data_IF_838468012963
#
_entry.id   IF_838468012963
#
_cell.length_a   1.000
_cell.length_b   1.000
_cell.length_c   1.000
_cell.angle_alpha   90.00
_cell.angle_beta   90.00
_cell.angle_gamma   90.00
#
_symmetry.space_group_name_H-M   'P 1'
#
loop_
_entity.id
_entity.type
_entity.pdbx_description
1 polymer ?
#
# COMPACT_ATOMS: atom_id res chain seq x y z
N UNK A 1 27.18 -18.13 13.45
CA UNK A 1 26.21 -16.24 14.15
C UNK A 1 24.90 -15.68 13.53
N UNK A 2 24.67 -15.36 13.88
CA UNK A 2 23.38 -14.14 13.63
C UNK A 2 23.86 -13.23 14.06
N UNK A 3 24.90 -12.41 13.15
CA UNK A 3 25.42 -11.01 13.46
C UNK A 3 24.00 -10.56 13.68
N UNK A 4 23.98 -9.13 14.68
CA UNK A 4 23.79 -8.24 15.03
C UNK A 4 24.03 -7.01 13.70
N UNK A 5 23.61 -6.18 13.17
CA UNK A 5 23.94 -5.74 11.91
C UNK A 5 23.41 -4.20 12.59
N UNK A 6 23.73 -3.03 12.41
CA UNK A 6 23.47 -1.51 12.98
C UNK A 6 23.36 -1.19 11.26
N UNK A 7 22.69 -0.36 11.07
CA UNK A 7 22.75 0.93 9.92
C UNK A 7 22.28 1.87 9.74
N UNK A 8 22.70 3.32 9.42
CA UNK A 8 22.20 4.79 9.20
C UNK A 8 21.27 4.73 8.18
N UNK A 9 20.45 5.05 7.64
CA UNK A 9 20.05 5.44 6.31
C UNK A 9 19.28 6.24 6.05
N UNK A 10 19.26 7.21 5.03
CA UNK A 10 18.68 7.74 4.76
C UNK A 10 17.03 6.96 3.77
N UNK A 11 16.29 6.51 4.60
CA UNK A 11 15.17 5.93 3.61
C UNK A 11 14.44 6.23 2.81
N UNK A 12 13.94 7.76 2.95
CA UNK A 12 13.55 8.52 1.54
C UNK A 12 13.50 10.05 1.83
N UNK A 13 14.63 10.57 0.73
CA UNK A 13 14.29 11.69 0.73
C UNK A 13 13.48 12.39 -0.65
N UNK A 14 12.42 13.53 -0.52
CA UNK A 14 11.26 12.94 -1.81
C UNK A 14 11.59 15.00 -2.10
N UNK A 15 11.55 14.76 -2.90
CA UNK A 15 10.39 16.37 -3.80
C UNK A 15 9.65 15.86 -4.57
N UNK A 16 8.37 16.60 -3.74
CA UNK A 16 6.88 16.57 -4.56
C UNK A 16 6.02 18.20 -5.43
N UNK A 17 6.27 17.68 -6.55
CA UNK A 17 5.69 19.19 -7.16
C UNK A 17 4.28 18.31 -7.94
N UNK A 18 3.03 19.16 -7.07
CA UNK A 18 1.47 18.81 -7.49
C UNK A 18 0.93 20.05 -7.53
N UNK A 19 -0.43 20.57 -8.62
CA UNK A 19 -0.81 21.34 -8.89
C UNK A 19 -1.80 21.14 -10.27
N UNK A 20 -2.14 22.48 -10.80
CA UNK A 20 -3.60 21.96 -11.83
C UNK A 20 -2.48 23.06 -12.88
N UNK A 21 -2.93 22.56 -14.38
CA UNK A 21 -2.44 23.23 -15.34
C UNK A 21 -3.69 23.56 -16.05
N UNK A 22 -3.87 24.93 -16.83
CA UNK A 22 -4.77 25.24 -17.60
C UNK A 22 -6.23 25.65 -16.95
N UNK A 23 -6.73 24.67 -16.29
CA UNK A 23 -7.97 24.37 -15.08
C UNK A 23 -7.83 23.41 -14.00
N UNK A 24 -8.63 23.54 -13.53
CA UNK A 24 -8.71 23.11 -11.90
C UNK A 24 -9.06 21.52 -12.37
N UNK A 25 -9.24 20.86 -13.23
CA UNK A 25 -9.63 19.43 -13.56
C UNK A 25 -8.17 19.02 -14.10
N UNK A 26 -8.08 19.78 -14.38
CA UNK A 26 -6.59 19.09 -15.24
C UNK A 26 -5.40 19.25 -13.88
N UNK A 27 -5.41 17.89 -13.62
CA UNK A 27 -3.74 18.03 -12.43
C UNK A 27 -2.64 16.84 -12.59
N UNK A 28 -1.70 17.80 -12.07
CA UNK A 28 -0.64 17.03 -12.26
C UNK A 28 0.09 16.98 -10.90
N UNK A 29 0.72 15.38 -11.02
CA UNK A 29 1.96 15.27 -10.31
C UNK A 29 3.02 14.52 -10.66
N UNK A 30 3.89 15.12 -10.10
CA UNK A 30 5.81 14.58 -9.98
C UNK A 30 6.42 14.46 -8.75
N UNK A 31 6.86 13.09 -8.57
CA UNK A 31 7.53 12.97 -7.14
C UNK A 31 8.93 12.18 -7.42
N UNK A 32 10.09 13.07 -6.98
CA UNK A 32 11.44 12.04 -6.86
C UNK A 32 11.11 12.08 -5.70
N UNK A 33 12.43 10.16 -5.30
CA UNK A 33 12.81 10.01 -4.33
C UNK A 33 14.22 9.72 -4.05
N UNK A 34 15.24 10.69 -3.98
CA UNK A 34 16.91 10.97 -4.36
C UNK A 34 17.68 9.78 -3.55
N UNK A 35 16.94 9.25 -2.79
CA UNK A 35 17.40 8.36 -1.63
C UNK A 35 17.35 6.83 -3.04
N UNK A 36 16.61 6.69 -3.60
CA UNK A 36 17.10 5.60 -4.53
C UNK A 36 17.72 5.58 -6.05
N UNK A 37 17.90 4.31 -6.12
CA UNK A 37 18.70 4.52 -7.69
C UNK A 37 18.04 5.01 -9.18
N UNK A 38 16.61 4.67 -9.00
CA UNK A 38 15.48 5.13 -9.82
C UNK A 38 14.82 6.01 -9.10
N UNK A 39 14.89 7.47 -9.06
CA UNK A 39 14.68 8.38 -7.95
C UNK A 39 13.14 8.59 -8.74
N UNK A 40 12.17 8.81 -9.89
CA UNK A 40 11.04 8.50 -10.41
C UNK A 40 10.00 7.52 -9.07
N UNK A 41 9.32 8.03 -8.55
CA UNK A 41 8.05 7.40 -7.92
C UNK A 41 6.90 7.87 -9.09
N UNK A 42 6.69 8.77 -8.71
CA UNK A 42 5.31 8.99 -9.73
C UNK A 42 5.54 10.29 -10.72
N UNK A 43 4.88 9.78 -11.70
CA UNK A 43 4.64 11.26 -13.19
C UNK A 43 3.42 11.02 -13.43
N UNK A 44 2.36 11.76 -13.29
CA UNK A 44 1.26 11.44 -14.21
C UNK A 44 0.27 12.90 -13.99
N UNK A 45 -0.30 12.90 -14.81
CA UNK A 45 -1.99 13.41 -15.24
C UNK A 45 -3.46 13.41 -14.90
N UNK A 46 -3.99 13.79 -14.39
CA UNK A 46 -5.62 13.55 -14.18
C UNK A 46 -6.14 14.59 -14.54
N UNK A 47 -7.34 13.87 -15.68
CA UNK A 47 -8.45 14.91 -15.79
C UNK A 47 -9.78 14.48 -15.37
N UNK A 48 -10.56 15.55 -14.19
CA UNK A 48 -12.04 15.30 -13.59
C UNK A 48 -12.57 15.79 -14.64
N UNK A 49 -13.44 14.69 -15.41
CA UNK A 49 -14.53 14.64 -16.29
C UNK A 49 -15.79 15.64 -15.77
N UNK A 50 -15.68 15.48 -14.39
CA UNK A 50 -16.64 15.70 -13.34
C UNK A 50 -17.05 16.87 -13.09
N UNK A 51 -15.83 18.03 -13.20
CA UNK A 51 -15.86 19.61 -12.77
C UNK A 51 -15.74 19.64 -11.64
N UNK A 52 -14.58 19.23 -10.34
CA UNK A 52 -14.40 18.84 -9.24
C UNK A 52 -15.42 18.13 -8.25
N UNK A 53 -16.15 17.26 -9.18
CA UNK A 53 -17.27 16.01 -8.26
C UNK A 53 -16.36 14.76 -8.12
N UNK A 54 -15.23 14.76 -8.65
CA UNK A 54 -14.40 13.55 -8.50
C UNK A 54 -15.45 12.31 -8.92
N UNK A 55 -16.20 12.22 -10.14
CA UNK A 55 -16.94 11.36 -10.10
C UNK A 55 -16.23 10.18 -11.02
N UNK A 56 -15.23 11.20 -12.15
CA UNK A 56 -14.81 10.46 -13.08
C UNK A 56 -14.08 10.97 -13.48
N UNK A 57 -12.44 10.44 -12.98
CA UNK A 57 -11.48 11.04 -13.02
C UNK A 57 -10.46 10.25 -13.31
N UNK A 58 -9.84 10.27 -15.09
CA UNK A 58 -8.90 9.45 -16.05
C UNK A 58 -7.73 10.05 -15.35
N UNK A 59 -6.55 9.58 -14.83
CA UNK A 59 -5.35 9.50 -14.45
C UNK A 59 -4.16 8.57 -15.67
N UNK A 60 -2.86 9.32 -15.77
CA UNK A 60 -2.33 8.39 -17.07
C UNK A 60 -0.74 8.81 -16.75
N UNK A 61 -0.13 8.16 -16.84
CA UNK A 61 1.62 7.90 -16.19
C UNK A 61 1.51 7.11 -15.73
N UNK A 62 2.62 7.33 -14.71
CA UNK A 62 3.29 6.46 -13.34
C UNK A 62 3.13 6.78 -12.35
N UNK A 63 2.24 5.75 -11.33
CA UNK A 63 1.71 6.39 -10.18
C UNK A 63 1.25 4.84 -9.28
N UNK A 64 0.86 4.69 -7.76
CA UNK A 64 0.31 3.42 -7.32
C UNK A 64 -0.66 3.04 -8.28
N UNK A 65 -0.72 1.62 -8.37
CA UNK A 65 -1.55 0.74 -9.02
C UNK A 65 -2.83 1.13 -8.02
N UNK A 66 -4.49 1.09 -8.01
CA UNK A 66 -4.91 1.27 -7.15
C UNK A 66 -5.38 -0.51 -6.33
N UNK A 67 -3.94 -1.21 -6.16
CA UNK A 67 -4.39 -2.34 -5.00
C UNK A 67 -3.35 -2.65 -3.94
N UNK A 68 -4.24 -2.89 -2.90
CA UNK A 68 -3.70 -2.75 -1.34
C UNK A 68 -3.83 -1.14 -0.72
N UNK A 69 -4.50 -0.99 0.33
CA UNK A 69 -4.69 -0.24 1.06
C UNK A 69 -3.48 0.84 1.68
N UNK A 70 -2.75 -0.53 2.20
CA UNK A 70 -0.93 0.17 2.72
C UNK A 70 -0.44 0.24 1.97
N UNK A 71 -0.40 0.37 0.77
CA UNK A 71 0.24 0.14 -0.23
C UNK A 71 -0.02 1.67 -0.71
N UNK A 72 -1.82 2.06 -1.07
CA UNK A 72 -2.34 3.27 -1.85
C UNK A 72 -1.48 4.42 -0.66
N UNK A 73 -1.68 4.06 0.74
CA UNK A 73 -1.54 5.38 1.76
C UNK A 73 -0.36 5.78 1.42
N UNK A 74 0.34 6.71 1.63
CA UNK A 74 1.47 7.38 1.68
C UNK A 74 2.25 6.97 3.08
N UNK A 75 3.33 6.82 2.11
CA UNK A 75 4.66 5.75 3.74
C UNK A 75 4.70 7.21 4.70
N UNK A 76 4.67 8.08 4.42
CA UNK A 76 4.63 9.48 5.67
C UNK A 76 3.17 9.26 6.63
N UNK A 77 2.13 8.87 5.90
CA UNK A 77 0.97 8.47 6.34
C UNK A 77 0.82 7.02 7.43
N UNK A 78 2.21 6.36 7.59
CA UNK A 78 1.87 5.19 7.97
C UNK A 78 2.52 4.83 9.70
N UNK A 79 2.05 3.94 10.64
CA UNK A 79 1.86 3.94 12.16
C UNK A 79 3.03 3.20 12.24
N UNK A 80 3.98 2.57 11.28
CA UNK A 80 5.29 1.79 11.23
C UNK A 80 6.22 2.12 10.17
N UNK A 81 7.17 2.14 10.38
CA UNK A 81 8.56 2.52 9.44
C UNK A 81 8.60 1.99 8.24
N UNK A 82 7.79 1.05 8.33
CA UNK A 82 7.80 0.18 6.73
C UNK A 82 6.04 -0.71 6.87
N UNK A 83 5.95 -1.03 5.77
CA UNK A 83 4.77 -2.25 5.88
C UNK A 83 4.74 -3.04 5.97
N UNK A 84 3.57 -3.93 6.53
CA UNK A 84 3.10 -5.00 6.95
C UNK A 84 4.19 -6.10 5.72
N UNK A 85 4.53 -7.30 6.42
CA UNK A 85 4.92 -8.57 5.64
C UNK A 85 4.23 -8.60 4.62
N UNK A 86 2.46 -8.53 4.69
CA UNK A 86 1.67 -9.11 3.78
C UNK A 86 1.86 -7.83 2.55
N UNK A 87 1.53 -6.88 3.18
CA UNK A 87 1.47 -5.68 2.22
C UNK A 87 2.29 -5.72 1.17
N UNK A 88 3.82 -5.92 1.83
CA UNK A 88 4.91 -6.23 0.60
C UNK A 88 4.91 -7.03 0.11
N UNK A 89 4.36 -8.10 0.38
CA UNK A 89 4.35 -9.36 -0.79
C UNK A 89 3.48 -9.02 -1.72
N UNK A 90 1.94 -8.64 -1.47
CA UNK A 90 0.85 -8.69 -2.54
C UNK A 90 0.53 -7.49 -2.96
N UNK A 91 0.91 -6.31 -2.19
CA UNK A 91 0.67 -4.71 -3.19
C UNK A 91 2.05 -4.66 -4.64
N UNK A 92 1.30 -3.79 -5.53
CA UNK A 92 2.10 -4.41 -6.29
C UNK A 92 2.92 -2.67 -6.41
N UNK A 93 2.97 -1.44 -5.63
CA UNK A 93 3.37 -0.44 -5.93
C UNK A 93 3.07 0.58 -7.05
N UNK A 94 3.94 0.68 -7.53
CA UNK A 94 3.30 1.38 -8.41
C UNK A 94 3.77 1.29 -10.09
N UNK A 95 3.54 1.17 -11.01
CA UNK A 95 3.32 1.01 -12.73
C UNK A 95 3.11 2.35 -13.52
N UNK A 96 3.07 2.40 -15.20
CA UNK A 96 2.59 2.91 -15.97
C UNK A 96 1.93 2.29 -16.38
N UNK A 97 0.63 3.55 -16.54
CA UNK A 97 -0.45 2.94 -17.16
C UNK A 97 -1.23 4.27 -17.21
N UNK A 98 -3.19 3.77 -16.99
CA UNK A 98 -4.21 4.36 -17.00
C UNK A 98 -4.84 4.01 -16.36
N UNK A 99 -5.90 4.74 -15.36
CA UNK A 99 -6.72 4.73 -14.35
C UNK A 99 -7.87 5.83 -14.84
N UNK A 100 -9.44 5.24 -14.68
CA UNK A 100 -10.75 5.72 -14.19
C UNK A 100 -10.97 5.10 -12.68
N UNK A 101 -11.25 6.19 -11.87
CA UNK A 101 -11.87 6.07 -10.76
C UNK A 101 -13.00 7.57 -10.66
N UNK A 102 -13.85 6.91 -9.40
CA UNK A 102 -14.64 8.08 -8.83
C UNK A 102 -15.20 7.84 -7.33
N UNK A 103 -15.62 8.96 -6.70
CA UNK A 103 -16.16 9.10 -5.28
C UNK A 103 -17.60 9.17 -5.87
N UNK A 104 -18.21 8.16 -6.40
CA UNK A 104 -20.09 7.74 -5.84
C UNK A 104 -20.78 7.68 -4.78
N UNK A 105 -21.90 8.18 -4.67
CA UNK A 105 -23.22 8.34 -3.88
C UNK A 105 -22.89 9.11 -2.79
N UNK A 106 -22.26 10.36 -3.37
CA UNK A 106 -21.63 11.35 -2.36
C UNK A 106 -20.45 11.58 -1.27
N UNK A 107 -19.77 10.44 -2.28
CA UNK A 107 -18.55 9.96 -1.88
C UNK A 107 -18.26 8.91 -0.65
N UNK A 108 -19.42 8.35 -0.53
CA UNK A 108 -19.78 7.02 0.09
C UNK A 108 -19.10 5.84 -0.62
N UNK A 109 -18.81 5.75 -2.03
CA UNK A 109 -18.13 4.83 -2.74
C UNK A 109 -16.79 5.15 -3.55
N UNK A 110 -15.97 4.64 -3.74
CA UNK A 110 -14.22 4.76 -3.84
C UNK A 110 -14.55 3.83 -5.25
N UNK A 111 -14.16 4.36 -6.11
CA UNK A 111 -14.31 2.84 -7.11
C UNK A 111 -13.23 3.42 -7.98
N UNK A 112 -12.21 2.33 -8.56
CA UNK A 112 -11.06 2.14 -9.13
C UNK A 112 -11.04 1.30 -10.52
N UNK A 113 -10.26 1.30 -11.83
CA UNK A 113 -9.82 0.40 -12.74
C UNK A 113 -9.13 1.01 -12.93
N UNK A 114 -8.34 0.35 -13.89
CA UNK A 114 -6.95 0.10 -14.59
C UNK A 114 -6.28 -0.81 -15.00
N UNK A 115 -5.60 0.14 -16.03
CA UNK A 115 -4.71 -1.08 -17.17
C UNK A 115 -3.59 -0.14 -17.04
N UNK A 116 -2.71 -1.67 -16.67
CA UNK A 116 -1.29 -1.17 -16.37
C UNK A 116 -0.27 -1.72 -17.36
N UNK A 117 1.02 -1.60 -17.70
CA UNK A 117 2.35 -2.61 -18.30
C UNK A 117 2.21 -3.98 -17.20
N UNK A 118 2.49 -3.64 -16.23
CA UNK A 118 2.20 -5.13 -15.15
C UNK A 118 3.79 -5.25 -15.02
N UNK A 119 4.97 -4.13 -15.59
CA UNK A 119 6.71 -4.80 -14.93
C UNK A 119 6.98 -3.61 -14.36
N UNK A 120 5.89 -3.00 -13.28
CA UNK A 120 6.32 -2.51 -12.39
C UNK A 120 7.14 -0.63 -12.68
N UNK A 121 7.32 -0.35 -11.82
CA UNK A 121 7.75 1.17 -11.65
C UNK A 121 9.07 1.35 -12.32
N UNK A 122 8.96 2.51 -13.35
CA UNK A 122 10.57 2.78 -14.35
C UNK A 122 10.51 1.49 -15.10
N UNK A 123 9.53 0.85 -15.43
CA UNK A 123 9.69 0.12 -16.89
C UNK A 123 9.43 0.43 -17.97
N UNK A 124 10.43 1.10 -18.82
CA UNK A 124 10.24 1.75 -19.70
C UNK A 124 9.47 1.06 -21.14
N UNK A 125 9.33 -0.07 -21.08
CA UNK A 125 8.83 -1.23 -21.95
C UNK A 125 7.61 -2.39 -21.03
N UNK A 126 6.82 -2.62 -21.86
CA UNK A 126 5.85 -3.68 -21.83
C UNK A 126 6.94 -5.20 -21.56
N UNK A 127 6.98 -5.91 -20.87
CA UNK A 127 7.72 -6.69 -20.98
C UNK A 127 7.22 -8.21 -21.51
N UNK A 128 5.92 -8.44 -21.46
CA UNK A 128 5.36 -9.00 -22.03
C UNK A 128 4.05 -8.44 -23.24
N UNK A 129 2.88 -9.13 -24.01
CA UNK A 129 2.08 -9.09 -24.57
C UNK A 129 0.81 -8.39 -24.43
N UNK A 130 0.40 -8.77 -22.53
CA UNK A 130 -0.67 -8.70 -22.37
C UNK A 130 -0.40 -7.37 -21.35
N UNK A 131 -1.27 -6.86 -20.65
CA UNK A 131 -1.38 -5.68 -19.73
C UNK A 131 -2.32 -6.14 -18.29
N UNK A 132 -1.59 -5.87 -17.31
CA UNK A 132 -2.67 -6.08 -15.43
C UNK A 132 -3.53 -5.04 -15.67
N UNK A 133 -4.37 -5.57 -15.25
CA UNK A 133 -5.94 -5.13 -15.09
C UNK A 133 -5.95 -4.91 -13.38
N UNK A 134 -6.68 -4.03 -12.75
CA UNK A 134 -6.70 -4.02 -11.25
C UNK A 134 -8.29 -3.22 -11.33
N UNK A 135 -8.96 -3.28 -10.49
CA UNK A 135 -10.33 -3.03 -9.95
C UNK A 135 -10.31 -3.05 -8.52
N UNK A 136 -10.50 -1.69 -7.73
CA UNK A 136 -11.01 -1.82 -6.48
C UNK A 136 -12.27 -0.95 -5.82
N UNK A 137 -13.60 -2.00 -5.52
CA UNK A 137 -14.00 -0.38 -4.78
C UNK A 137 -14.38 -1.03 -3.09
N UNK A 138 -14.35 0.90 -2.72
CA UNK A 138 -14.39 0.78 -1.52
C UNK A 138 -15.98 1.13 -1.17
N UNK A 139 -16.57 0.64 -0.07
CA UNK A 139 -17.87 1.33 0.58
C UNK A 139 -17.58 1.89 1.75
N UNK A 140 -17.66 3.03 1.76
CA UNK A 140 -17.69 4.05 2.87
C UNK A 140 -18.97 4.65 3.90
N UNK A 141 -19.82 4.44 4.40
CA UNK A 141 -21.18 4.62 4.59
C UNK A 141 -21.50 6.00 5.85
N UNK A 142 -20.22 6.02 6.48
CA UNK A 142 -20.29 6.67 7.63
C UNK A 142 -19.40 7.90 7.18
N UNK A 143 -18.80 8.22 6.15
CA UNK A 143 -17.93 8.99 5.57
C UNK A 143 -16.68 8.83 5.10
N UNK A 144 -16.21 9.54 4.22
CA UNK A 144 -14.49 9.36 3.65
C UNK A 144 -13.58 8.93 5.11
N UNK A 145 -12.81 7.87 4.71
CA UNK A 145 -12.34 7.25 5.37
C UNK A 145 -10.66 7.31 4.37
N UNK A 146 -10.11 8.34 4.84
CA UNK A 146 -8.35 8.94 4.03
C UNK A 146 -7.95 7.65 4.23
N UNK A 147 -7.21 7.91 3.58
CA UNK A 147 -5.59 6.78 3.34
C UNK A 147 -4.48 7.84 4.21
N UNK A 148 -4.79 7.59 5.89
CA UNK A 148 -3.80 7.85 6.74
C UNK A 148 -3.91 7.00 7.77
N UNK A 149 -3.35 6.47 8.33
CA UNK A 149 -3.27 5.60 9.62
C UNK A 149 -3.30 6.05 11.32
N UNK A 150 -3.68 6.88 10.78
CA UNK A 150 -3.66 8.04 12.47
C UNK A 150 -5.16 8.80 12.08
N UNK A 151 -6.02 8.93 13.61
CA UNK A 151 -7.23 9.39 13.81
C UNK A 151 -6.50 10.82 14.40
N UNK A 152 -6.01 11.53 13.64
CA UNK A 152 -5.40 13.20 14.74
C UNK A 152 -6.85 14.09 14.28
N UNK A 153 -7.82 13.89 14.40
CA UNK A 153 -9.06 14.46 14.33
C UNK A 153 -9.76 14.14 15.62
N UNK A 154 -9.38 12.99 16.21
CA UNK A 154 -10.15 12.31 17.18
C UNK A 154 -11.51 12.38 16.89
N UNK A 155 -11.92 11.46 15.58
CA UNK A 155 -12.98 11.42 14.80
C UNK A 155 -14.22 10.90 16.03
N UNK A 156 -15.09 11.95 16.29
CA UNK A 156 -16.20 11.31 17.35
C UNK A 156 -17.33 10.35 17.22
N UNK A 157 -17.68 11.08 15.37
CA UNK A 157 -18.58 9.51 14.60
C UNK A 157 -17.89 8.42 14.12
N UNK A 158 -17.65 7.36 14.30
CA UNK A 158 -17.39 6.38 13.94
C UNK A 158 -17.36 6.58 12.45
N UNK A 159 -15.67 6.15 11.47
CA UNK A 159 -15.73 6.34 10.04
C UNK A 159 -15.58 4.75 9.98
N UNK A 160 -16.17 3.98 8.66
CA UNK A 160 -15.96 2.72 8.53
C UNK A 160 -15.55 2.29 7.02
N UNK A 161 -14.81 1.54 6.49
CA UNK A 161 -15.11 1.48 4.78
C UNK A 161 -14.28 0.12 4.72
N UNK A 162 -14.86 -0.48 4.21
CA UNK A 162 -14.75 -1.72 3.58
C UNK A 162 -14.37 -2.08 1.77
N UNK A 163 -13.34 -2.65 1.96
CA UNK A 163 -13.44 -2.59 -0.19
C UNK A 163 -12.84 -4.50 -0.40
N UNK A 164 -12.73 -4.59 -1.55
CA UNK A 164 -12.77 -5.56 -2.37
C UNK A 164 -11.64 -5.09 -3.78
N UNK A 165 -10.77 -5.90 -3.80
CA UNK A 165 -10.15 -5.46 -4.68
C UNK A 165 -10.07 -6.82 -5.76
N UNK A 166 -9.26 -6.89 -6.87
CA UNK A 166 -8.80 -7.55 -7.82
C UNK A 166 -8.04 -7.37 -8.81
N UNK A 167 -6.98 -8.02 -8.87
CA UNK A 167 -5.61 -8.13 -10.21
C UNK A 167 -5.57 -9.14 -11.23
N UNK A 168 -5.70 -8.92 -12.51
CA UNK A 168 -4.71 -9.95 -13.19
C UNK A 168 -3.52 -9.30 -13.77
N UNK A 169 -2.46 -10.16 -14.20
CA UNK A 169 -1.37 -9.84 -14.62
C UNK A 169 -0.31 -11.13 -14.83
N UNK A 170 -0.22 -11.14 -16.32
CA UNK A 170 0.47 -12.40 -17.01
C UNK A 170 1.98 -11.52 -16.40
N UNK A 171 3.13 -12.52 -16.15
CA UNK A 171 4.28 -12.18 -15.81
C UNK A 171 5.10 -12.53 -16.66
N UNK A 172 5.84 -12.26 -16.67
CA UNK A 172 7.39 -12.72 -18.12
C UNK A 172 7.69 -13.75 -17.01
N UNK A 173 7.87 -15.32 -17.93
CA UNK A 173 8.52 -16.63 -17.14
C UNK A 173 9.98 -16.07 -17.53
N UNK A 174 10.96 -16.54 -16.79
CA UNK A 174 12.46 -16.72 -17.38
C UNK A 174 12.78 -18.54 -18.42
N UNK A 175 13.46 -17.79 -19.47
CA UNK A 175 14.12 -18.48 -20.49
C UNK A 175 14.27 -19.81 -19.67
N UNK A 176 13.81 -21.41 -19.84
CA UNK A 176 12.68 -21.91 -20.71
C UNK A 176 10.98 -21.15 -20.15
N UNK A 177 11.05 -20.84 -19.19
CA UNK A 177 9.15 -21.43 -18.83
C UNK A 177 8.65 -19.67 -19.34
N UNK A 178 7.49 -20.46 -20.22
CA UNK A 178 6.58 -19.80 -20.39
C UNK A 178 5.78 -18.84 -19.84
N UNK A 179 5.46 -17.63 -20.10
CA UNK A 179 4.49 -16.71 -19.18
C UNK A 179 3.39 -17.15 -18.51
N UNK A 180 3.26 -16.77 -17.48
CA UNK A 180 2.23 -17.39 -15.82
C UNK A 180 1.38 -15.87 -16.14
N UNK A 181 -0.04 -16.68 -15.91
CA UNK A 181 -0.85 -15.51 -15.18
C UNK A 181 -1.07 -15.88 -13.80
N UNK A 182 -1.17 -14.54 -13.31
CA UNK A 182 -1.25 -14.21 -12.11
C UNK A 182 -2.37 -13.37 -11.78
N UNK A 183 -3.35 -14.11 -10.58
CA UNK A 183 -4.51 -13.61 -10.39
C UNK A 183 -4.31 -13.29 -8.63
N UNK A 184 -4.76 -12.19 -8.37
CA UNK A 184 -4.47 -11.88 -6.50
C UNK A 184 -6.24 -11.11 -6.47
N UNK A 185 -6.51 -11.30 -5.75
CA UNK A 185 -8.07 -10.99 -5.03
C UNK A 185 -7.28 -10.77 -3.45
N UNK A 186 -8.14 -9.68 -3.29
CA UNK A 186 -7.69 -8.88 -1.68
C UNK A 186 -9.33 -7.89 -1.33
N UNK A 187 -8.89 -7.87 0.14
CA UNK A 187 -10.12 -7.01 0.72
C UNK A 187 -9.72 -6.29 1.54
N UNK A 188 -10.01 -5.28 2.78
CA UNK A 188 -9.43 -4.77 3.84
C UNK A 188 -10.57 -3.85 4.25
N UNK A 189 -10.67 -3.85 5.56
CA UNK A 189 -11.64 -3.15 6.62
C UNK A 189 -11.10 -2.06 7.42
N UNK A 190 -11.37 -0.82 7.62
CA UNK A 190 -11.09 0.38 8.06
C UNK A 190 -11.77 0.78 9.27
N UNK A 191 -11.64 1.08 10.59
CA UNK A 191 -12.08 1.53 11.22
C UNK A 191 -11.52 2.93 11.83
N UNK A 192 -12.26 4.09 12.03
CA UNK A 192 -11.62 5.53 12.60
C UNK A 192 -12.22 5.92 14.05
N UNK A 193 -11.61 6.11 15.12
CA UNK A 193 -13.03 6.53 16.36
C UNK A 193 -12.34 6.98 17.64
N UNK A 194 -12.68 8.17 17.77
CA UNK A 194 -11.98 8.59 18.80
C UNK A 194 -10.59 8.11 19.36
N UNK A 195 -9.83 8.73 18.25
CA UNK A 195 -8.50 8.65 18.42
C UNK A 195 -7.89 7.50 18.18
N UNK A 196 -8.78 5.81 18.06
CA UNK A 196 -7.97 4.43 17.44
C UNK A 196 -8.14 4.83 15.63
N UNK A 197 -7.01 3.82 14.95
CA UNK A 197 -7.33 4.01 13.90
C UNK A 197 -7.06 2.44 13.69
N UNK A 198 -7.53 1.44 13.16
CA UNK A 198 -7.28 0.40 12.67
C UNK A 198 -7.73 -0.47 11.07
N UNK A 199 -6.79 -1.42 10.69
CA UNK A 199 -7.07 -1.36 9.49
C UNK A 199 -6.76 -3.18 9.40
N UNK A 200 -7.24 -4.02 8.53
CA UNK A 200 -7.21 -5.30 8.42
C UNK A 200 -7.40 -5.43 6.53
N UNK A 201 -6.26 -6.10 6.08
CA UNK A 201 -6.40 -6.61 4.88
C UNK A 201 -5.66 -7.75 4.49
N UNK A 202 -6.19 -8.43 3.63
CA UNK A 202 -6.05 -10.01 3.48
C UNK A 202 -6.24 -9.81 1.93
N UNK A 203 -5.39 -11.03 1.29
CA UNK A 203 -4.79 -11.27 0.02
C UNK A 203 -4.99 -13.27 -0.53
N UNK A 204 -5.49 -12.88 -1.82
CA UNK A 204 -4.77 -14.40 -1.41
C UNK A 204 -4.44 -14.02 -3.68
N UNK A 205 -3.32 -14.86 -3.67
CA UNK A 205 -3.25 -14.97 -4.74
C UNK A 205 -2.25 -16.14 -5.73
N UNK A 206 -2.93 -16.40 -6.95
CA UNK A 206 -2.93 -17.68 -7.29
C UNK A 206 -1.78 -17.74 -9.15
N UNK A 207 -0.76 -18.20 -9.23
CA UNK A 207 -0.01 -18.54 -9.95
C UNK A 207 -0.12 -19.61 -11.15
N UNK A 208 -0.72 -19.66 -12.16
CA UNK A 208 -0.79 -20.80 -13.18
C UNK A 208 0.05 -20.55 -13.87
N UNK A 209 1.20 -21.80 -13.85
CA UNK A 209 1.97 -21.98 -15.37
C UNK A 209 1.46 -22.93 -16.16
N UNK A 210 1.72 -23.28 -17.57
CA UNK A 210 1.03 -23.85 -18.50
C UNK A 210 1.92 -24.88 -17.72
N UNK A 211 0.74 -26.42 -17.97
CA UNK A 211 0.89 -27.50 -17.48
C UNK A 211 1.34 -27.96 -16.08
N UNK A 212 1.37 -26.96 -15.19
CA UNK A 212 1.35 -27.00 -13.71
C UNK A 212 -0.05 -26.93 -12.49
N UNK A 213 0.08 -27.73 -11.56
CA UNK A 213 -0.77 -27.30 -10.48
C UNK A 213 -0.63 -25.93 -9.86
N UNK A 214 -2.06 -25.17 -9.75
CA UNK A 214 -1.55 -23.52 -9.54
C UNK A 214 -1.12 -23.50 -7.96
N UNK A 215 -0.04 -22.33 -7.76
CA UNK A 215 0.04 -22.48 -6.84
C UNK A 215 -0.61 -21.45 -6.09
N UNK A 216 -1.16 -21.31 -5.02
CA UNK A 216 -1.12 -20.31 -4.09
C UNK A 216 -0.68 -19.80 -3.13
N UNK A 217 -1.15 -18.35 -2.95
CA UNK A 217 -0.87 -17.77 -1.27
C UNK A 217 -1.49 -16.80 -1.04
N UNK A 218 -1.30 -17.02 0.57
CA UNK A 218 -2.64 -15.67 0.74
C UNK A 218 -1.53 -15.03 2.07
N UNK A 219 -2.01 -13.83 2.28
CA UNK A 219 -2.04 -13.39 3.48
C UNK A 219 -2.94 -12.60 4.14
N UNK A 220 -2.86 -12.32 5.66
CA UNK A 220 -3.59 -11.13 6.59
C UNK A 220 -2.85 -10.50 7.36
N UNK A 221 -3.09 -9.33 7.07
CA UNK A 221 -2.32 -8.31 8.39
C UNK A 221 -3.63 -7.56 9.42
N UNK A 222 -3.32 -7.16 10.66
CA UNK A 222 -4.48 -6.66 11.44
C UNK A 222 -3.40 -5.52 11.83
N UNK A 223 -3.72 -4.03 11.93
CA UNK A 223 -3.08 -3.07 12.48
C UNK A 223 -3.57 -2.56 13.06
N UNK A 224 -3.60 -1.39 14.42
CA UNK A 224 -4.48 -0.39 14.73
C UNK A 224 -3.43 0.18 15.98
N UNK A 225 -3.88 1.43 15.99
CA UNK A 225 -3.15 2.04 16.98
C UNK A 225 -4.03 3.53 17.60
N UNK A 226 -3.43 3.82 19.10
CA UNK A 226 -4.68 4.71 19.65
C UNK A 226 -3.81 6.07 20.23
N UNK A 227 -4.18 7.00 20.18
CA UNK A 227 -3.40 8.21 20.75
C UNK A 227 -3.63 8.18 22.19
N UNK A 228 -2.46 7.68 23.07
CA UNK A 228 -2.74 7.92 24.56
C UNK A 228 -2.07 9.58 24.32
N UNK A 229 -2.15 10.38 24.18
CA UNK A 229 -1.89 11.84 23.93
C UNK A 229 -2.61 12.05 22.96
N UNK A 230 -3.93 12.68 22.80
CA UNK A 230 -4.81 12.94 21.19
C UNK A 230 -3.97 14.34 20.51
N UNK A 231 -3.17 13.71 19.81
CA UNK A 231 -2.94 14.23 18.22
C UNK A 231 -1.42 14.40 18.28
N UNK A 232 -0.50 14.05 19.61
CA UNK A 232 0.62 13.73 20.13
C UNK A 232 1.71 12.49 20.14
N UNK A 233 0.75 11.71 21.00
CA UNK A 233 1.66 10.01 21.39
C UNK A 233 0.78 9.08 21.07
N UNK A 234 1.09 8.37 19.94
CA UNK A 234 0.34 7.27 19.81
C UNK A 234 1.02 6.23 19.89
N UNK A 235 0.16 5.17 20.30
CA UNK A 235 0.78 3.23 20.07
C UNK A 235 -0.16 2.86 19.18
N UNK A 236 0.98 1.76 18.59
CA UNK A 236 0.25 0.89 17.07
C UNK A 236 0.59 -0.79 17.68
N UNK A 237 -0.02 -1.25 17.31
CA UNK A 237 0.32 -2.81 17.49
C UNK A 237 -0.06 -3.37 15.57
N UNK A 238 1.12 -4.11 15.47
CA UNK A 238 0.70 -5.29 14.10
C UNK A 238 1.13 -6.80 14.26
N UNK A 239 -0.01 -7.19 13.58
CA UNK A 239 -0.13 -8.79 13.41
C UNK A 239 -0.36 -8.88 11.93
N UNK A 240 0.74 -9.57 11.57
CA UNK A 240 0.21 -10.56 9.60
C UNK A 240 1.04 -11.53 9.96
N UNK A 241 0.45 -12.25 8.87
CA UNK A 241 0.40 -13.89 8.47
C UNK A 241 0.41 -13.89 7.46
N UNK A 242 1.41 -14.96 6.85
CA UNK A 242 1.82 -14.76 5.17
C UNK A 242 2.00 -16.36 4.84
N UNK A 243 1.27 -17.23 4.19
CA UNK A 243 1.32 -18.51 3.63
C UNK A 243 1.81 -18.35 2.28
N UNK A 244 2.91 -18.65 2.15
CA UNK A 244 3.47 -18.39 0.42
C UNK A 244 3.76 -19.43 -0.36
N UNK A 245 3.01 -20.17 0.01
CA UNK A 245 2.77 -21.66 -0.68
C UNK A 245 1.69 -22.68 -0.42
N UNK A 246 0.35 -22.90 -1.12
CA UNK A 246 -0.55 -23.92 -1.00
C UNK A 246 0.74 -25.79 -0.78
N UNK A 247 1.38 -25.42 -1.54
CA UNK A 247 2.13 -27.04 -1.47
C UNK A 247 3.13 -27.22 -0.22
N UNK A 248 3.38 -26.75 0.34
CA UNK A 248 4.29 -26.58 1.71
C UNK A 248 3.31 -26.82 2.93
N UNK A 249 3.67 -27.42 4.21
CA UNK A 249 2.84 -27.40 5.35
C UNK A 249 4.27 -26.87 6.30
N UNK A 250 3.74 -26.14 7.13
CA UNK A 250 4.98 -25.62 8.39
C UNK A 250 6.14 -24.92 7.36
N UNK A 251 5.30 -23.51 6.63
CA UNK A 251 6.31 -22.42 6.21
C UNK A 251 5.72 -21.15 6.26
N UNK A 252 4.55 -20.58 7.12
CA UNK A 252 3.75 -19.78 7.61
C UNK A 252 5.35 -19.06 8.17
N UNK A 253 4.82 -17.62 7.81
CA UNK A 253 6.11 -16.04 7.89
C UNK A 253 4.45 -15.34 8.74
N UNK A 254 5.41 -15.55 9.98
CA UNK A 254 4.56 -14.28 10.72
C UNK A 254 5.57 -12.78 11.00
N UNK A 255 4.91 -11.65 10.85
CA UNK A 255 5.28 -10.70 11.68
C UNK A 255 4.56 -10.02 12.83
N UNK A 256 5.06 -9.38 14.47
CA UNK A 256 4.64 -9.17 15.28
C UNK A 256 5.17 -7.69 15.53
N UNK A 257 4.68 -6.63 15.80
CA UNK A 257 4.98 -5.49 15.50
C UNK A 257 4.73 -4.61 17.08
N UNK A 258 5.50 -3.41 17.66
CA UNK A 258 4.71 -2.50 18.17
C UNK A 258 5.38 -0.98 17.98
N UNK A 259 4.86 -0.46 18.00
CA UNK A 259 5.39 1.02 17.66
C UNK A 259 4.80 2.32 18.50
N UNK A 260 5.69 3.40 18.81
CA UNK A 260 5.46 4.55 18.89
C UNK A 260 5.81 5.85 18.56
N UNK A 261 4.97 6.54 18.42
CA UNK A 261 4.85 7.49 17.27
C UNK A 261 4.37 9.01 18.11
N UNK A 262 5.51 9.63 18.06
CA UNK A 262 5.21 11.26 18.39
C UNK A 262 5.21 12.18 17.49
N UNK A 263 4.32 13.02 17.68
CA UNK A 263 3.99 13.75 16.42
C UNK A 263 4.10 15.42 16.88
N UNK A 264 4.79 16.05 16.19
CA UNK A 264 4.95 17.36 16.34
C UNK A 264 4.17 18.41 15.68
N UNK A 265 3.72 17.61 14.68
CA UNK A 265 2.47 18.32 13.82
C UNK A 265 2.05 17.16 12.85
N UNK A 266 1.19 16.22 13.29
CA UNK A 266 0.38 15.28 12.42
C UNK A 266 1.99 14.62 11.62
N UNK A 267 1.67 13.92 10.70
CA UNK A 267 2.09 13.12 9.77
C UNK A 267 3.57 14.09 8.99
N UNK A 268 3.14 15.02 9.18
CA UNK A 268 4.38 16.39 8.52
C UNK A 268 5.33 16.31 9.01
N UNK A 269 5.43 16.22 10.70
CA UNK A 269 6.68 16.54 11.18
C UNK A 269 6.34 15.20 12.40
N UNK A 270 7.49 14.47 12.61
CA UNK A 270 6.95 13.33 13.35
C UNK A 270 8.29 12.36 14.23
N UNK A 271 8.38 11.80 15.42
CA UNK A 271 9.52 11.13 15.74
C UNK A 271 9.12 9.73 15.31
N UNK A 272 9.19 8.51 15.38
CA UNK A 272 8.57 7.37 14.75
C UNK A 272 9.25 6.20 15.56
N UNK A 273 9.37 5.57 16.33
CA UNK A 273 10.23 3.81 16.59
C UNK A 273 9.17 2.83 16.61
N UNK A 274 9.42 1.80 16.45
CA UNK A 274 9.19 0.71 16.49
C UNK A 274 10.50 -0.66 16.90
N UNK A 275 9.55 -1.31 17.36
CA UNK A 275 10.24 -3.01 16.85
C UNK A 275 9.26 -3.96 17.00
N UNK A 276 9.83 -4.70 15.21
CA UNK A 276 8.71 -6.02 15.14
C UNK A 276 10.08 -7.51 14.96
N UNK A 277 9.03 -8.48 15.25
CA UNK A 277 9.73 -10.06 15.41
C UNK A 277 9.20 -10.05 13.86
N UNK A 278 10.18 -10.92 12.87
CA UNK A 278 9.67 -11.94 11.50
C UNK A 278 10.05 -12.98 11.99
N UNK A 279 9.25 -13.93 12.30
CA UNK A 279 9.59 -15.60 11.81
C UNK A 279 9.18 -16.20 10.54
N UNK A 280 9.83 -17.19 10.17
CA UNK A 280 9.76 -17.86 9.35
C UNK A 280 9.81 -19.54 9.71
N UNK A 281 8.56 -20.20 9.75
CA UNK A 281 8.23 -21.66 10.48
C UNK A 281 9.21 -22.61 9.85
N UNK A 282 9.75 -22.46 7.91
CA UNK A 282 10.25 -23.29 7.37
C UNK A 282 11.63 -23.50 7.79
N UNK A 283 12.32 -22.40 8.05
CA UNK A 283 13.75 -22.26 8.60
C UNK A 283 13.58 -21.94 10.13
N UNK A 284 12.61 -22.05 10.60
CA UNK A 284 13.18 -21.44 12.18
C UNK A 284 13.40 -20.48 12.31
N UNK A 285 13.66 -19.52 11.27
CA UNK A 285 14.70 -18.18 11.90
C UNK A 285 13.11 -17.22 12.56
N UNK A 286 14.04 -16.78 13.54
CA UNK A 286 13.63 -15.50 14.26
C UNK A 286 14.31 -14.31 13.84
N UNK A 287 14.38 -12.96 13.59
CA UNK A 287 14.71 -11.85 13.13
C UNK A 287 14.15 -10.49 13.88
N UNK A 288 14.77 -10.10 14.80
CA UNK A 288 14.07 -8.82 15.45
C UNK A 288 14.77 -7.35 15.02
N UNK A 289 13.72 -7.11 14.83
CA UNK A 289 14.32 -5.24 13.96
C UNK A 289 13.83 -4.33 14.87
N UNK A 290 14.68 -3.12 15.41
CA UNK A 290 14.94 -2.17 16.25
C UNK A 290 15.19 -0.86 15.28
N UNK A 291 14.19 -0.06 14.94
CA UNK A 291 13.97 0.98 14.26
C UNK A 291 13.28 2.38 14.88
N UNK A 292 14.57 3.87 14.95
CA UNK A 292 14.08 5.08 14.84
C UNK A 292 13.81 5.77 14.10
N UNK A 293 13.13 6.79 13.32
CA UNK A 293 12.79 7.19 12.36
C UNK A 293 11.95 8.97 12.87
N UNK A 294 13.15 9.70 12.11
CA UNK A 294 12.60 11.01 12.10
C UNK A 294 12.25 11.55 10.64
N UNK A 295 11.26 11.96 10.62
CA UNK A 295 10.18 12.14 9.38
C UNK A 295 10.10 13.98 9.51
N UNK A 296 9.86 14.62 8.13
CA UNK A 296 9.52 15.52 8.24
C UNK A 296 9.12 16.07 6.65
N UNK A 297 8.04 16.75 6.35
CA UNK A 297 7.10 17.11 4.93
C UNK A 297 7.10 18.58 5.12
N UNK A 298 7.53 19.27 4.49
CA UNK A 298 7.32 20.77 3.75
C UNK A 298 6.76 20.89 2.12
#
# INVERSE_FOLDING_TARGET
>A
SQHTVGSFRIRRFKTKLEGWAYSKDLAFELQLNWADDKPLEDANVAYDFSHGKKLFVLKGGQFKVPFGRQELTSSGSQQFVDRSLVSTEFARGRDIGVQLSGLALGGKLDWRVGAFNGAGRNATANDNSKLQYDARVAWQPWGEVKYSESDFASTQKPLFAVAGQYEVNDRRGGAPIYDFKEETWGGDVVVVWRGFFGFAEYFQREHRRPRSTPQKSAGLALQGGYFLVPSTLEVALRYAVLDPSNFGRGDLRYEKGLAVNYFFNRHAHKLQADVRRLENQRTGRKTWEFRAQYQLIF
#
